data_IF_229393105002
#
_entry.id   IF_229393105002
#
_cell.length_a   1.000
_cell.length_b   1.000
_cell.length_c   1.000
_cell.angle_alpha   90.00
_cell.angle_beta   90.00
_cell.angle_gamma   90.00
#
_symmetry.space_group_name_H-M   'P 1'
#
loop_
_entity.id
_entity.type
_entity.pdbx_description
1 polymer ?
#
# COMPACT_ATOMS: atom_id res chain seq x y z
N UNK A 1 13.77 -12.87 -4.44
CA UNK A 1 13.48 -11.99 -2.41
C UNK A 1 12.25 -11.47 -2.45
N UNK A 2 11.23 -11.91 -1.27
CA UNK A 2 10.35 -11.40 -0.95
C UNK A 2 10.52 -9.95 -1.24
N UNK A 3 8.81 -9.54 -1.75
CA UNK A 3 8.83 -7.77 -1.79
C UNK A 3 7.32 -7.68 -1.35
N UNK A 4 7.19 -6.50 -0.65
CA UNK A 4 5.50 -5.91 -0.58
C UNK A 4 5.61 -4.97 -1.20
N UNK A 5 4.46 -4.81 -2.36
CA UNK A 5 4.30 -3.52 -2.53
C UNK A 5 3.05 -3.02 -2.16
N UNK A 6 2.70 -1.77 -2.13
CA UNK A 6 1.59 -0.98 -1.75
C UNK A 6 0.75 -0.48 -2.50
N UNK A 7 -0.39 -0.18 -3.13
CA UNK A 7 -1.42 -0.01 -3.75
C UNK A 7 -2.82 0.97 -3.34
N UNK A 8 -2.45 2.60 -3.27
CA UNK A 8 -3.75 3.18 -2.67
C UNK A 8 -4.71 2.95 -3.68
N UNK A 9 -6.13 2.63 -2.88
CA UNK A 9 -7.05 2.17 -3.38
C UNK A 9 -8.66 3.14 -2.92
N UNK A 10 -9.18 3.43 -3.75
CA UNK A 10 -10.87 4.03 -3.37
C UNK A 10 -11.52 3.28 -4.45
N UNK A 11 -12.33 2.97 -3.55
CA UNK A 11 -13.73 1.98 -4.64
C UNK A 11 -13.01 1.24 -5.06
N UNK A 12 -12.23 0.15 -5.17
CA UNK A 12 -11.79 -0.68 -5.42
C UNK A 12 -10.90 -0.35 -6.71
N UNK A 13 -10.84 0.64 -6.70
CA UNK A 13 -9.71 1.16 -7.94
C UNK A 13 -8.46 1.92 -7.21
N UNK A 14 -7.27 1.99 -8.68
CA UNK A 14 -6.38 3.16 -8.44
C UNK A 14 -6.91 4.21 -7.38
N UNK A 15 -6.53 4.98 -6.43
CA UNK A 15 -6.88 6.59 -6.24
C UNK A 15 -5.41 6.81 -6.15
N UNK A 16 -6.87 8.48 -7.20
CA UNK A 16 -5.98 9.19 -7.72
C UNK A 16 -4.83 10.32 -6.75
N UNK A 17 -5.34 10.38 -5.36
CA UNK A 17 -4.46 10.91 -4.31
C UNK A 17 -4.13 10.32 -3.47
N UNK A 18 -2.78 9.80 -3.31
CA UNK A 18 -2.54 9.02 -2.31
C UNK A 18 -2.83 9.04 -0.91
N UNK A 19 -3.02 10.40 -0.67
CA UNK A 19 -3.05 11.15 0.92
C UNK A 19 -4.29 10.64 1.39
N UNK A 20 -5.15 10.69 0.32
CA UNK A 20 -6.68 10.64 0.49
C UNK A 20 -7.02 9.21 -0.33
N UNK A 21 -6.47 8.43 -0.02
CA UNK A 21 -7.26 6.67 0.01
C UNK A 21 -7.90 6.21 0.74
N UNK A 22 -8.57 4.99 0.52
CA UNK A 22 -9.80 4.20 1.68
C UNK A 22 -8.94 2.74 2.56
N UNK A 23 -7.85 3.04 1.58
CA UNK A 23 -7.51 1.77 1.81
C UNK A 23 -6.01 1.28 0.87
N UNK A 24 -4.95 1.14 1.58
CA UNK A 24 -4.14 0.48 0.66
C UNK A 24 -4.15 -1.57 0.44
N UNK A 25 -3.95 -1.75 -0.73
CA UNK A 25 -3.76 -2.96 -1.12
C UNK A 25 -2.29 -3.89 -1.07
N UNK A 26 -2.11 -4.58 -0.59
CA UNK A 26 -0.83 -4.62 0.00
C UNK A 26 -0.25 -6.25 -1.00
N UNK A 27 0.57 -6.35 -1.65
CA UNK A 27 0.94 -7.49 -2.50
C UNK A 27 1.74 -7.98 -2.17
N UNK A 28 2.15 -9.13 -1.78
CA UNK A 28 3.56 -9.86 -1.31
C UNK A 28 3.62 -10.89 -2.65
N UNK A 29 4.95 -10.23 -3.18
CA UNK A 29 5.42 -11.13 -4.45
C UNK A 29 7.15 -11.44 -4.33
N UNK A 30 7.36 -12.62 -4.83
CA UNK A 30 7.90 -13.09 -5.35
C UNK A 30 8.85 -14.05 -6.25
N UNK A 31 9.89 -14.28 -6.88
CA UNK A 31 9.91 -14.08 -8.06
C UNK A 31 9.31 -13.70 -9.34
N UNK A 32 8.55 -12.67 -9.46
CA UNK A 32 7.44 -12.16 -10.20
C UNK A 32 6.38 -12.63 -10.46
N UNK A 33 5.88 -12.96 -8.88
CA UNK A 33 4.59 -13.87 -9.08
C UNK A 33 3.95 -13.08 -7.74
N UNK A 34 2.53 -12.92 -7.84
CA UNK A 34 2.18 -12.27 -6.64
C UNK A 34 1.62 -13.85 -6.07
N UNK A 35 2.04 -13.80 -4.47
CA UNK A 35 2.31 -14.89 -3.39
C UNK A 35 0.73 -14.66 -2.50
N UNK A 36 0.54 -13.63 -2.26
CA UNK A 36 -1.08 -13.14 -1.43
C UNK A 36 -1.34 -11.42 -1.24
N UNK A 37 -1.78 -11.18 -0.98
CA UNK A 37 -2.34 -10.03 -0.51
C UNK A 37 -3.49 -9.57 0.33
N UNK A 38 -3.53 -8.53 1.05
CA UNK A 38 -4.04 -7.60 1.77
C UNK A 38 -4.29 -6.69 1.52
N UNK A 39 -5.37 -6.29 2.34
CA UNK A 39 -6.08 -5.14 2.67
C UNK A 39 -6.21 -3.86 3.75
N UNK A 40 -5.17 -2.99 3.89
CA UNK A 40 -5.54 -2.05 5.18
C UNK A 40 -6.10 -1.27 5.26
N UNK A 41 -6.33 -0.35 6.09
CA UNK A 41 -6.92 0.90 6.20
C UNK A 41 -5.92 1.90 6.81
N UNK A 42 -5.49 2.86 6.40
CA UNK A 42 -4.66 3.86 6.68
C UNK A 42 -5.05 4.44 8.35
N UNK A 43 -4.22 5.24 8.69
CA UNK A 43 -4.74 5.94 9.60
C UNK A 43 -5.04 7.09 9.38
N UNK A 44 -6.04 8.17 10.01
CA UNK A 44 -6.31 9.41 9.56
C UNK A 44 -5.33 10.28 8.71
N UNK A 45 -5.37 11.26 8.29
CA UNK A 45 -4.62 12.04 7.12
C UNK A 45 -3.69 12.55 7.94
N UNK A 46 -2.77 12.78 8.09
CA UNK A 46 -1.75 13.61 8.74
C UNK A 46 -0.19 13.92 7.69
N UNK A 47 0.05 15.02 7.47
CA UNK A 47 1.21 15.05 6.49
C UNK A 47 2.52 14.42 6.99
N UNK A 48 3.16 13.52 6.05
CA UNK A 48 4.40 12.37 6.08
C UNK A 48 3.67 11.16 7.34
N UNK A 49 2.88 10.88 7.50
CA UNK A 49 2.50 9.67 8.36
C UNK A 49 2.50 8.65 7.43
N UNK A 50 1.47 8.61 6.50
CA UNK A 50 1.28 7.81 5.12
C UNK A 50 2.74 6.85 5.16
N UNK A 51 3.56 7.37 4.40
CA UNK A 51 5.14 7.43 3.63
C UNK A 51 5.66 6.23 5.14
N UNK A 52 5.64 6.60 6.80
CA UNK A 52 6.04 6.01 7.79
C UNK A 52 5.38 4.59 8.07
N UNK A 53 4.52 4.91 8.15
CA UNK A 53 3.03 3.72 8.09
C UNK A 53 3.48 2.62 7.29
N UNK A 54 3.66 2.68 6.10
CA UNK A 54 3.50 1.65 5.13
C UNK A 54 5.45 1.33 5.04
N UNK A 55 5.96 2.02 5.75
CA UNK A 55 7.40 1.42 6.03
C UNK A 55 7.60 1.12 7.29
N UNK A 56 7.18 1.29 8.09
CA UNK A 56 6.43 0.40 9.51
C UNK A 56 6.30 -1.10 9.01
N UNK A 57 5.68 -1.44 8.22
CA UNK A 57 4.85 -2.37 7.43
C UNK A 57 5.88 -3.35 6.42
N UNK A 58 6.80 -2.53 6.34
CA UNK A 58 8.04 -3.53 5.37
C UNK A 58 7.51 -3.37 4.03
N UNK A 59 6.60 -1.99 3.45
CA UNK A 59 6.20 -1.77 2.42
C UNK A 59 7.76 -1.72 1.40
N UNK A 60 8.39 -2.29 0.44
CA UNK A 60 9.23 -1.71 -0.41
C UNK A 60 9.34 -0.99 -1.46
N UNK A 61 8.10 -1.35 -2.22
CA UNK A 61 7.89 0.12 -2.83
C UNK A 61 5.95 0.91 -2.86
N UNK A 62 5.73 2.22 -3.84
CA UNK A 62 4.28 2.29 -4.15
C UNK A 62 3.75 2.78 -5.16
N UNK A 63 3.03 1.99 -5.65
CA UNK A 63 2.67 2.61 -7.41
C UNK A 63 1.14 3.49 -6.61
N UNK A 64 1.34 4.66 -6.95
CA UNK A 64 0.20 5.75 -6.49
C UNK A 64 0.44 7.10 -7.79
#
# INVERSE_FOLDING_TARGET
MKKLIAIPIANGRLCAHFGHCEKFWIFATENGKIKSDELITPPPHEPGLLPRFLGEKGVNAIIA
#
